data_IF_243536624412
#
_entry.id   IF_243536624412
#
_cell.length_a   1.000
_cell.length_b   1.000
_cell.length_c   1.000
_cell.angle_alpha   90.00
_cell.angle_beta   90.00
_cell.angle_gamma   90.00
#
_symmetry.space_group_name_H-M   'P 1'
#
loop_
_entity.id
_entity.type
_entity.pdbx_description
1 polymer ?
#
# COMPACT_ATOMS: atom_id res chain seq x y z
N UNK A 1 -19.14 3.17 -16.87
CA UNK A 1 -19.45 3.27 -15.55
C UNK A 1 -18.51 3.67 -14.56
N UNK A 2 -19.16 4.96 -14.12
CA UNK A 2 -18.25 5.54 -12.86
C UNK A 2 -18.06 5.87 -11.80
N UNK A 3 -17.73 5.76 -10.63
CA UNK A 3 -17.77 5.94 -9.40
C UNK A 3 -18.32 7.61 -8.90
N UNK A 4 -18.96 8.44 -8.73
CA UNK A 4 -19.66 9.39 -8.33
C UNK A 4 -20.53 9.32 -7.63
N UNK A 5 -21.02 10.14 -6.74
CA UNK A 5 -22.06 10.37 -6.17
C UNK A 5 -23.61 9.79 -6.23
N UNK A 6 -23.67 10.21 -7.68
CA UNK A 6 -25.17 10.19 -8.15
C UNK A 6 -25.38 8.80 -9.19
N UNK A 7 -24.00 8.13 -9.40
CA UNK A 7 -23.93 6.92 -10.33
C UNK A 7 -23.74 6.10 -9.45
N UNK A 8 -23.24 6.35 -8.07
CA UNK A 8 -22.70 5.40 -6.81
C UNK A 8 -23.47 3.60 -6.65
N UNK A 9 -25.01 3.85 -6.71
CA UNK A 9 -25.79 2.67 -6.76
C UNK A 9 -25.41 1.48 -8.08
N UNK A 10 -25.51 2.54 -9.29
CA UNK A 10 -25.59 1.73 -10.54
C UNK A 10 -23.85 1.19 -11.02
N UNK A 11 -23.05 1.43 -10.36
CA UNK A 11 -21.38 1.55 -10.36
C UNK A 11 -21.22 0.58 -9.28
N UNK A 12 -21.71 0.46 -8.10
CA UNK A 12 -21.74 -0.54 -7.37
C UNK A 12 -21.87 -1.93 -8.02
N UNK A 13 -23.58 -1.99 -8.21
CA UNK A 13 -24.11 -2.82 -9.10
C UNK A 13 -23.15 -3.58 -10.12
N UNK A 14 -22.77 -2.49 -10.87
CA UNK A 14 -22.15 -2.91 -12.21
C UNK A 14 -20.82 -3.77 -11.91
N UNK A 15 -19.99 -2.67 -11.50
CA UNK A 15 -18.83 -3.35 -10.34
C UNK A 15 -18.55 -5.03 -9.56
N UNK A 16 -20.19 -5.39 -8.72
CA UNK A 16 -20.14 -6.00 -8.33
C UNK A 16 -20.55 -7.36 -9.19
N UNK A 17 -21.17 -7.20 -10.38
CA UNK A 17 -21.07 -8.13 -11.02
C UNK A 17 -20.36 -8.62 -12.41
N UNK A 18 -19.50 -7.46 -12.83
CA UNK A 18 -18.71 -7.84 -13.25
C UNK A 18 -17.63 -8.51 -13.18
N UNK A 19 -17.64 -8.32 -10.76
CA UNK A 19 -16.21 -9.33 -10.62
C UNK A 19 -17.46 -10.33 -10.39
N UNK A 20 -18.44 -10.81 -10.59
CA UNK A 20 -18.89 -12.42 -10.23
C UNK A 20 -19.41 -12.15 -8.74
N UNK A 21 -19.63 -11.38 -7.57
CA UNK A 21 -19.66 -11.33 -6.38
C UNK A 21 -21.07 -11.11 -6.10
N UNK A 22 -21.70 -12.20 -5.38
CA UNK A 22 -22.69 -12.01 -4.65
C UNK A 22 -22.81 -10.52 -3.45
N UNK A 23 -23.99 -10.17 -3.62
CA UNK A 23 -23.80 -9.05 -2.44
C UNK A 23 -23.36 -9.63 -1.13
N UNK A 24 -23.40 -10.38 -0.16
CA UNK A 24 -23.11 -11.16 0.48
C UNK A 24 -21.30 -11.50 0.89
N UNK A 25 -21.29 -12.11 -0.38
CA UNK A 25 -19.54 -11.87 -0.90
C UNK A 25 -19.24 -10.95 -0.54
N UNK A 26 -19.54 -10.01 -1.25
CA UNK A 26 -19.07 -8.53 -1.29
C UNK A 26 -18.96 -7.99 -0.26
N UNK A 27 -19.64 -7.91 0.71
CA UNK A 27 -20.12 -7.09 2.26
C UNK A 27 -18.65 -8.12 2.79
N UNK A 28 -18.89 -9.47 3.01
CA UNK A 28 -17.61 -9.97 3.81
C UNK A 28 -16.55 -9.89 3.36
N UNK A 29 -15.80 -9.77 1.99
CA UNK A 29 -14.52 -9.26 1.48
C UNK A 29 -14.12 -7.92 1.91
N UNK A 30 -15.35 -6.85 1.57
CA UNK A 30 -15.04 -5.50 2.25
C UNK A 30 -14.86 -5.53 3.64
N UNK A 31 -15.86 -6.03 4.45
CA UNK A 31 -15.47 -6.13 6.09
C UNK A 31 -14.27 -6.80 6.56
N UNK A 32 -13.65 -7.94 5.42
CA UNK A 32 -12.49 -8.63 6.16
C UNK A 32 -10.95 -7.85 5.40
N UNK A 33 -11.31 -6.88 4.24
CA UNK A 33 -10.66 -6.20 3.94
C UNK A 33 -9.79 -4.81 4.47
N UNK A 34 -11.03 -4.32 5.49
CA UNK A 34 -10.67 -2.79 5.94
C UNK A 34 -11.94 -2.28 7.04
N UNK A 35 -11.09 -2.09 8.11
CA UNK A 35 -12.03 -1.43 9.18
C UNK A 35 -13.36 -0.76 9.06
N UNK A 36 -13.39 -0.02 8.17
CA UNK A 36 -14.42 1.04 7.70
C UNK A 36 -15.71 -0.04 7.33
N UNK A 37 -15.70 -0.64 6.92
CA UNK A 37 -16.54 -1.87 6.78
C UNK A 37 -16.87 -3.03 7.38
N UNK A 38 -16.45 -2.80 8.92
CA UNK A 38 -16.62 -4.29 9.94
C UNK A 38 -17.74 -4.47 10.07
N UNK A 39 -18.96 -3.25 9.74
CA UNK A 39 -20.15 -3.60 9.99
C UNK A 39 -21.33 -3.49 9.18
N UNK A 40 -20.37 -4.05 7.69
CA UNK A 40 -21.30 -3.60 6.76
C UNK A 40 -21.93 -5.22 6.43
N UNK A 41 -23.05 -5.77 5.79
CA UNK A 41 -23.75 -6.77 5.44
C UNK A 41 -24.51 -6.63 4.27
N UNK A 42 -24.77 -7.48 3.93
CA UNK A 42 -25.77 -8.32 2.47
C UNK A 42 -27.35 -7.38 2.38
N UNK A 43 -27.70 -6.84 3.56
CA UNK A 43 -28.91 -5.84 3.72
C UNK A 43 -28.64 -4.49 3.73
N UNK A 44 -27.56 -3.90 3.82
CA UNK A 44 -27.75 -2.71 3.81
C UNK A 44 -26.18 -2.50 2.44
N UNK A 45 -25.47 -3.46 1.94
CA UNK A 45 -25.41 -3.15 0.42
C UNK A 45 -26.66 -3.39 -0.71
N UNK A 46 -27.28 -4.30 0.06
CA UNK A 46 -28.87 -3.95 -0.93
C UNK A 46 -29.39 -2.61 -1.10
N UNK A 47 -29.71 -2.34 -0.12
CA UNK A 47 -29.90 -0.28 0.39
C UNK A 47 -29.59 0.16 -0.71
N UNK A 48 -27.84 0.24 -0.49
CA UNK A 48 -26.94 1.08 -1.10
C UNK A 48 -27.89 1.04 -2.80
N UNK A 49 -27.13 -0.47 -3.40
CA UNK A 49 -27.70 -0.97 -4.84
C UNK A 49 -29.17 -0.63 -5.18
N UNK A 50 -29.85 -0.48 -4.39
CA UNK A 50 -31.34 0.11 -4.46
C UNK A 50 -31.75 1.21 -3.81
N UNK A 51 -30.27 2.54 -4.20
CA UNK A 51 -30.61 3.65 -3.47
C UNK A 51 -31.53 4.07 -2.35
N UNK A 52 -31.87 3.44 -1.85
CA UNK A 52 -32.90 3.39 -0.14
C UNK A 52 -31.77 4.12 0.83
N UNK A 53 -30.65 3.96 0.78
CA UNK A 53 -29.82 4.91 1.84
C UNK A 53 -28.33 5.26 1.00
N UNK A 54 -28.07 6.50 1.25
CA UNK A 54 -27.01 6.99 0.63
C UNK A 54 -25.36 6.74 1.59
N UNK A 55 -24.48 6.04 1.09
CA UNK A 55 -23.37 5.41 2.05
C UNK A 55 -22.67 7.17 2.36
N UNK A 56 -22.00 7.17 3.40
CA UNK A 56 -20.96 8.28 3.71
C UNK A 56 -19.85 7.88 2.63
N UNK A 57 -19.41 9.56 2.20
CA UNK A 57 -18.33 9.32 1.26
C UNK A 57 -16.85 8.84 1.33
N UNK A 58 -16.39 8.75 2.41
CA UNK A 58 -15.54 7.45 2.76
C UNK A 58 -15.97 6.34 2.78
N UNK A 59 -17.27 5.61 2.53
CA UNK A 59 -17.67 4.23 1.92
C UNK A 59 -17.77 4.51 0.48
N UNK A 60 -18.39 5.10 0.26
CA UNK A 60 -17.93 5.65 -1.42
C UNK A 60 -16.96 5.45 -2.17
N UNK A 61 -15.56 6.12 -1.67
CA UNK A 61 -14.18 6.34 -1.45
C UNK A 61 -13.79 4.65 -1.32
N UNK A 62 -13.93 4.17 -0.43
CA UNK A 62 -13.25 2.90 0.07
C UNK A 62 -13.93 1.75 -1.02
N UNK A 63 -14.89 1.72 -1.56
CA UNK A 63 -15.53 1.16 -2.44
C UNK A 63 -15.11 0.85 -4.00
N UNK A 64 -14.85 2.48 -4.45
CA UNK A 64 -14.50 2.56 -5.61
C UNK A 64 -12.54 1.80 -5.77
N UNK A 65 -12.22 2.25 -4.47
CA UNK A 65 -10.60 2.01 -4.29
C UNK A 65 -10.81 0.51 -4.42
N UNK A 66 -11.96 -0.28 -3.88
CA UNK A 66 -11.89 -2.03 -3.35
C UNK A 66 -12.09 -2.63 -4.83
N UNK A 67 -12.70 -1.89 -6.00
CA UNK A 67 -12.85 -2.03 -7.76
C UNK A 67 -11.75 -1.41 -7.95
N UNK A 68 -10.76 -1.06 -7.44
CA UNK A 68 -9.51 -0.09 -8.58
C UNK A 68 -9.79 0.89 -9.17
N UNK A 69 -11.44 1.67 -9.09
CA UNK A 69 -11.52 3.10 -9.47
C UNK A 69 -11.82 4.25 -8.96
N UNK A 70 -10.92 5.11 -10.09
CA UNK A 70 -11.12 6.10 -9.70
C UNK A 70 -12.25 6.99 -8.76
N UNK A 71 -12.81 7.67 -7.96
CA UNK A 71 -14.21 8.42 -7.51
C UNK A 71 -13.98 9.74 -8.28
N UNK A 72 -14.62 9.87 -8.64
CA UNK A 72 -15.10 11.54 -8.83
C UNK A 72 -15.98 12.62 -7.71
N UNK A 73 -15.40 13.21 -7.61
CA UNK A 73 -15.48 14.10 -6.78
C UNK A 73 -16.70 15.31 -7.09
N UNK A 74 -17.96 15.62 -6.69
CA UNK A 74 -18.26 17.28 -7.06
C UNK A 74 -17.94 18.39 -6.18
N UNK A 75 -18.13 19.36 -6.85
CA UNK A 75 -17.57 20.57 -6.28
C UNK A 75 -17.68 20.76 -4.27
N UNK A 76 -18.90 19.85 -4.04
CA UNK A 76 -18.78 19.86 -2.42
C UNK A 76 -18.28 18.98 -1.85
N UNK A 77 -18.03 17.80 -2.13
CA UNK A 77 -16.98 16.74 -1.98
C UNK A 77 -15.60 17.20 -1.92
N UNK A 78 -15.50 17.85 -2.99
CA UNK A 78 -13.94 17.97 -2.87
C UNK A 78 -13.44 18.82 -1.93
N UNK A 79 -14.56 20.25 -1.79
CA UNK A 79 -14.06 21.10 -0.40
C UNK A 79 -13.60 20.19 0.66
N UNK A 80 -14.74 19.42 1.25
CA UNK A 80 -14.78 18.73 1.83
C UNK A 80 -13.27 17.50 2.12
N UNK A 81 -12.46 17.22 1.26
CA UNK A 81 -11.37 16.65 1.39
C UNK A 81 -10.30 17.20 0.97
N UNK A 82 -10.39 18.43 0.54
CA UNK A 82 -9.01 19.46 -0.21
C UNK A 82 -8.09 19.15 1.16
N UNK A 83 -8.28 19.75 2.32
CA UNK A 83 -7.38 19.51 3.33
C UNK A 83 -6.82 17.97 3.48
N UNK A 84 -7.51 16.88 3.49
CA UNK A 84 -7.08 15.43 3.69
C UNK A 84 -6.15 15.12 2.45
N UNK A 85 -6.43 15.63 1.34
CA UNK A 85 -5.69 15.71 0.27
C UNK A 85 -4.07 16.10 0.11
N UNK A 86 -3.82 17.29 0.87
CA UNK A 86 -2.95 17.98 1.30
C UNK A 86 -1.44 16.53 2.04
N UNK A 87 -2.17 16.16 2.69
CA UNK A 87 -1.07 15.23 3.53
C UNK A 87 -0.11 14.79 2.81
N UNK A 88 1.34 14.83 2.81
CA UNK A 88 2.09 14.09 1.82
C UNK A 88 2.11 12.96 1.97
N UNK A 89 2.59 12.27 0.75
CA UNK A 89 2.82 10.83 0.24
C UNK A 89 4.14 10.87 0.28
N UNK A 90 4.80 10.00 0.39
CA UNK A 90 6.16 9.56 0.24
C UNK A 90 6.94 8.83 -0.91
N UNK A 91 5.56 8.91 -2.15
CA UNK A 91 6.13 8.74 -3.09
C UNK A 91 5.21 9.15 -4.16
N UNK A 92 4.31 10.12 -4.28
CA UNK A 92 3.68 10.91 -4.99
C UNK A 92 4.40 11.83 -5.70
N UNK A 93 5.78 12.19 -5.45
CA UNK A 93 6.27 12.82 -6.43
C UNK A 93 7.51 12.00 -7.09
N UNK A 94 7.67 10.97 -7.49
CA UNK A 94 8.15 10.53 -8.40
C UNK A 94 8.02 10.71 -9.65
N UNK A 95 7.92 11.50 -10.36
CA UNK A 95 8.03 12.32 -11.59
C UNK A 95 9.44 12.61 -12.53
N UNK A 96 9.69 10.96 -13.39
CA UNK A 96 10.93 11.23 -14.15
C UNK A 96 10.16 12.38 -15.06
N UNK A 97 11.45 12.64 -15.84
CA UNK A 97 10.82 13.16 -17.27
C UNK A 97 11.06 12.06 -18.57
N UNK A 98 11.67 11.13 -18.32
CA UNK A 98 11.84 10.10 -19.08
C UNK A 98 11.14 8.38 -18.36
N UNK A 99 10.88 7.84 -19.00
CA UNK A 99 10.33 6.42 -18.64
C UNK A 99 11.61 5.42 -18.70
N UNK A 100 11.99 4.69 -17.87
CA UNK A 100 12.50 3.95 -17.67
C UNK A 100 12.13 1.99 -17.06
N UNK A 101 12.30 1.41 -18.21
CA UNK A 101 12.42 0.37 -18.30
C UNK A 101 13.55 -0.61 -17.11
N UNK A 102 13.30 -2.10 -16.71
CA UNK A 102 14.22 -2.38 -16.43
C UNK A 102 14.56 -3.63 -17.23
N UNK A 103 15.65 -3.53 -17.52
CA UNK A 103 16.98 -4.22 -18.48
C UNK A 103 17.52 -5.32 -17.58
N UNK A 104 18.12 -5.11 -16.44
CA UNK A 104 18.28 -6.21 -16.09
C UNK A 104 18.25 -6.32 -14.59
N UNK A 105 18.21 -7.47 -13.90
CA UNK A 105 18.15 -7.41 -12.70
C UNK A 105 19.51 -8.35 -11.65
N UNK A 106 19.82 -8.04 -10.58
CA UNK A 106 20.87 -8.99 -9.98
C UNK A 106 20.33 -9.11 -8.51
N UNK A 107 20.66 -10.37 -7.91
CA UNK A 107 20.33 -10.75 -6.83
C UNK A 107 21.50 -11.68 -6.38
N UNK A 108 21.99 -11.01 -5.22
CA UNK A 108 23.06 -11.20 -4.58
C UNK A 108 22.60 -11.19 -2.96
N UNK A 109 23.83 -12.09 -2.04
CA UNK A 109 24.11 -11.43 -0.71
C UNK A 109 24.49 -10.24 -0.66
N UNK A 110 24.13 -9.82 0.23
CA UNK A 110 24.50 -7.98 0.52
C UNK A 110 25.71 -7.69 0.84
N UNK A 111 26.53 -8.31 1.89
CA UNK A 111 27.68 -8.54 1.96
C UNK A 111 29.05 -8.59 0.20
N UNK A 112 28.41 -8.84 -0.73
CA UNK A 112 28.55 -9.38 -2.08
C UNK A 112 28.37 -7.89 -2.81
N UNK A 113 27.57 -7.34 -2.68
CA UNK A 113 27.22 -5.72 -3.11
C UNK A 113 28.55 -5.10 -2.86
N UNK A 114 29.38 -4.70 -4.03
CA UNK A 114 30.35 -3.86 -4.23
C UNK A 114 30.20 -2.38 -4.89
N UNK A 115 31.51 -1.50 -4.17
CA UNK A 115 31.86 -0.42 -5.39
C UNK A 115 29.98 0.48 -5.29
N UNK A 116 30.12 1.14 -6.05
CA UNK A 116 28.85 1.85 -5.89
C UNK A 116 27.32 1.79 -6.00
N UNK A 117 26.96 0.85 -6.35
CA UNK A 117 25.72 0.20 -5.85
C UNK A 117 25.65 0.27 -4.40
N UNK A 118 26.54 -0.45 -3.54
CA UNK A 118 26.79 -0.51 -2.22
C UNK A 118 26.64 0.44 -1.90
N UNK A 119 26.89 1.96 -2.06
CA UNK A 119 26.93 3.60 -1.70
C UNK A 119 25.40 3.70 -1.89
N UNK A 120 25.06 3.49 -2.62
CA UNK A 120 24.05 4.31 -3.09
C UNK A 120 22.78 3.32 -2.22
N UNK A 121 23.33 2.35 -2.23
CA UNK A 121 21.94 0.76 -1.43
C UNK A 121 21.73 1.72 -0.01
N UNK A 122 23.03 2.08 0.43
CA UNK A 122 22.90 2.25 1.84
C UNK A 122 22.79 3.92 2.02
N UNK A 123 22.92 4.86 1.04
CA UNK A 123 22.62 6.13 1.21
C UNK A 123 21.27 6.15 0.75
N UNK A 124 20.81 5.62 -0.15
CA UNK A 124 18.88 5.81 -0.54
C UNK A 124 18.70 5.02 0.79
N UNK A 125 18.80 4.29 1.56
CA UNK A 125 18.02 3.71 2.70
C UNK A 125 18.17 4.51 3.72
N UNK A 126 19.32 5.33 3.93
CA UNK A 126 19.69 6.48 5.27
C UNK A 126 18.69 7.92 4.71
N UNK A 127 18.48 7.81 3.50
CA UNK A 127 17.91 9.53 3.10
C UNK A 127 16.20 8.73 3.51
N UNK A 128 15.84 7.69 3.42
CA UNK A 128 14.43 7.49 2.72
C UNK A 128 13.94 6.85 4.36
N UNK A 129 15.08 6.34 5.45
CA UNK A 129 14.67 6.13 6.54
C UNK A 129 14.78 7.03 7.78
N UNK A 130 15.85 7.58 7.53
CA UNK A 130 16.57 8.59 8.71
C UNK A 130 17.70 7.57 9.38
N UNK A 131 17.71 6.24 9.12
CA UNK A 131 18.95 5.69 9.90
C UNK A 131 19.72 4.57 9.19
N UNK A 132 21.27 4.05 9.44
CA UNK A 132 21.53 3.50 8.57
C UNK A 132 20.91 1.70 8.64
N UNK A 133 21.39 1.81 7.40
CA UNK A 133 20.63 0.25 6.80
C UNK A 133 21.02 -0.77 7.95
N UNK A 134 22.69 -0.77 8.84
CA UNK A 134 23.48 -2.03 9.11
C UNK A 134 22.66 -2.15 10.11
N UNK A 135 22.45 -0.42 11.22
CA UNK A 135 21.86 -0.26 12.67
C UNK A 135 20.13 -1.15 12.00
N UNK A 136 19.47 -0.66 11.10
CA UNK A 136 17.74 -1.67 10.74
C UNK A 136 18.35 -3.29 11.07
N UNK A 137 18.92 -3.67 10.64
CA UNK A 137 19.50 -4.85 10.29
C UNK A 137 20.05 -5.66 11.72
N UNK A 138 20.82 -4.95 12.81
CA UNK A 138 21.34 -5.27 13.33
C UNK A 138 19.91 -5.37 14.76
N UNK A 139 18.97 -4.24 14.55
CA UNK A 139 17.93 -4.20 15.30
C UNK A 139 17.11 -5.50 15.26
N UNK A 140 16.92 -5.64 14.41
CA UNK A 140 15.77 -7.24 14.01
C UNK A 140 16.85 -8.51 13.48
N UNK A 141 17.91 -8.13 13.95
CA UNK A 141 19.26 -9.51 14.06
C UNK A 141 18.98 -10.37 12.99
N UNK A 142 19.11 -9.76 12.02
CA UNK A 142 19.02 -9.82 10.33
C UNK A 142 20.71 -10.20 9.93
N UNK A 143 21.64 -11.20 10.09
CA UNK A 143 22.51 -11.60 9.59
C UNK A 143 22.98 -11.98 8.15
N UNK A 144 22.20 -12.23 7.68
CA UNK A 144 22.40 -13.10 6.39
C UNK A 144 21.56 -12.04 5.14
N UNK A 145 21.37 -10.62 5.14
CA UNK A 145 20.23 -10.33 4.22
C UNK A 145 20.79 -10.35 2.50
N UNK A 146 19.87 -10.10 1.85
CA UNK A 146 19.90 -10.45 0.55
C UNK A 146 19.47 -9.06 -0.03
N UNK A 147 20.35 -8.76 -1.28
CA UNK A 147 19.49 -8.05 -2.46
C UNK A 147 19.35 -8.10 -3.39
N UNK A 148 18.21 -7.90 -3.79
CA UNK A 148 17.41 -7.38 -5.86
C UNK A 148 17.67 -6.32 -6.00
N UNK A 149 18.83 -6.38 -6.91
CA UNK A 149 18.50 -4.87 -7.68
C UNK A 149 18.17 -5.13 -9.30
N UNK A 150 17.70 -3.86 -8.92
CA UNK A 150 16.62 -3.23 -10.49
C UNK A 150 17.25 -2.74 -11.60
N UNK A 151 17.86 -3.04 -12.47
CA UNK A 151 18.43 -1.94 -13.55
C UNK A 151 17.93 -1.62 -14.83
N UNK A 152 18.25 -0.19 -14.97
CA UNK A 152 18.43 0.28 -16.02
C UNK A 152 19.68 0.36 -17.20
N UNK A 153 20.20 0.09 -17.99
CA UNK A 153 21.49 -0.13 -18.50
C UNK A 153 22.38 -0.51 -16.81
N UNK A 154 23.08 0.37 -16.70
CA UNK A 154 23.87 -0.15 -15.71
C UNK A 154 23.56 1.50 -14.46
N UNK A 155 22.37 1.52 -14.38
CA UNK A 155 21.89 2.77 -13.69
C UNK A 155 21.55 2.19 -12.41
N UNK A 156 21.46 1.52 -11.47
CA UNK A 156 20.35 1.38 -10.42
C UNK A 156 18.99 2.02 -10.16
N UNK A 157 18.09 1.38 -10.04
CA UNK A 157 16.69 2.29 -10.49
C UNK A 157 15.85 1.81 -9.10
N UNK A 158 16.13 0.61 -8.48
CA UNK A 158 15.13 0.49 -7.31
C UNK A 158 16.40 -0.94 -6.64
N UNK A 159 15.64 -1.28 -5.50
CA UNK A 159 16.14 -2.00 -4.93
C UNK A 159 15.25 -2.58 -3.70
N UNK A 160 15.25 -4.21 -2.86
CA UNK A 160 14.81 -4.72 -2.67
C UNK A 160 15.95 -5.36 -1.76
N UNK A 161 16.30 -4.71 -0.48
CA UNK A 161 17.03 -5.50 0.59
C UNK A 161 16.23 -6.62 1.34
N UNK A 162 16.11 -7.52 1.78
CA UNK A 162 15.48 -8.24 2.91
C UNK A 162 16.31 -9.40 3.19
N UNK A 163 15.90 -10.17 4.59
CA UNK A 163 16.12 -11.18 4.54
C UNK A 163 14.92 -12.69 4.91
N UNK A 164 15.48 -13.66 4.67
CA UNK A 164 14.12 -14.37 4.97
C UNK A 164 15.00 -15.69 6.16
N UNK A 165 13.71 -16.02 7.57
CA UNK A 165 14.34 -16.16 8.58
C UNK A 165 12.93 -16.80 9.21
N UNK A 166 13.12 -18.11 9.95
CA UNK A 166 11.89 -18.20 10.23
C UNK A 166 10.17 -18.73 9.79
N UNK A 167 10.27 -18.77 8.14
CA UNK A 167 9.42 -18.56 7.88
C UNK A 167 8.51 -17.72 7.48
N UNK A 168 9.42 -16.59 7.60
CA UNK A 168 9.16 -14.79 7.12
C UNK A 168 9.90 -14.41 6.77
N UNK A 169 9.41 -13.29 5.78
CA UNK A 169 10.70 -12.06 5.13
C UNK A 169 10.01 -11.04 5.94
N UNK A 170 11.53 -10.81 5.93
CA UNK A 170 12.27 -8.93 6.75
C UNK A 170 12.20 -8.48 5.44
N UNK A 171 11.57 -7.08 4.74
CA UNK A 171 11.59 -6.31 3.87
C UNK A 171 12.80 -4.47 4.76
N UNK A 172 13.84 -4.79 4.33
CA UNK A 172 14.32 -3.52 5.46
C UNK A 172 14.60 -2.26 4.07
N UNK A 173 14.76 -2.52 3.04
CA UNK A 173 15.15 -1.40 2.27
C UNK A 173 14.16 -1.75 1.03
N UNK A 174 13.61 -0.82 0.87
CA UNK A 174 12.26 -0.97 -0.42
C UNK A 174 12.35 0.36 -1.26
N UNK A 175 13.18 0.68 -1.55
CA UNK A 175 13.06 1.74 -2.97
C UNK A 175 13.01 1.66 -4.83
N UNK A 176 12.54 2.64 -4.70
CA UNK A 176 11.97 2.48 -6.50
C UNK A 176 11.88 4.03 -7.08
N UNK A 177 12.79 4.41 -8.25
CA UNK A 177 12.84 5.51 -8.72
C UNK A 177 11.27 6.25 -9.52
N UNK A 178 10.17 5.06 -10.07
CA UNK A 178 9.29 5.66 -10.59
C UNK A 178 8.07 4.43 -10.23
N UNK A 179 6.95 4.44 -10.87
CA UNK A 179 5.36 4.03 -11.00
C UNK A 179 5.92 2.63 -10.98
N UNK A 180 6.13 2.84 -12.14
CA UNK A 180 6.38 1.47 -13.22
C UNK A 180 7.33 -0.02 -12.22
N UNK A 181 8.57 0.82 -12.03
CA UNK A 181 9.58 -0.04 -11.20
C UNK A 181 9.10 -0.47 -9.93
N UNK A 182 8.13 0.48 -9.20
CA UNK A 182 7.59 -0.17 -7.91
C UNK A 182 6.44 -1.10 -8.47
N UNK A 183 5.86 -1.64 -9.39
CA UNK A 183 4.94 -2.19 -9.69
C UNK A 183 5.41 -3.63 -9.94
N UNK A 184 6.53 -4.05 -10.62
CA UNK A 184 7.53 -4.79 -10.69
C UNK A 184 8.16 -5.38 -9.54
N UNK A 185 8.54 -4.50 -9.01
CA UNK A 185 9.24 -4.48 -7.36
C UNK A 185 8.59 -5.34 -6.18
N UNK A 186 6.86 -4.61 -6.30
CA UNK A 186 6.19 -5.33 -5.31
C UNK A 186 5.87 -6.64 -6.17
N UNK A 187 5.64 -6.56 -7.16
CA UNK A 187 5.32 -8.34 -7.53
C UNK A 187 6.15 -9.65 -7.97
N UNK A 188 7.64 -8.36 -7.56
CA UNK A 188 8.84 -9.53 -7.21
C UNK A 188 8.82 -9.87 -5.47
N UNK A 189 8.87 -8.63 -4.90
CA UNK A 189 8.44 -9.26 -3.49
C UNK A 189 7.20 -10.18 -2.98
N UNK A 190 5.92 -10.03 -3.74
CA UNK A 190 5.10 -11.24 -3.25
C UNK A 190 5.38 -12.33 -4.28
N UNK A 191 6.41 -12.61 -5.13
CA UNK A 191 6.74 -13.98 -5.57
C UNK A 191 7.55 -14.87 -4.63
N UNK A 192 8.54 -14.39 -4.00
CA UNK A 192 9.50 -14.91 -2.78
C UNK A 192 8.98 -14.48 -1.80
N UNK A 193 7.70 -13.75 -1.29
CA UNK A 193 7.29 -14.01 0.12
C UNK A 193 5.98 -14.87 0.01
N UNK A 194 5.68 -15.78 -1.50
CA UNK A 194 4.57 -16.42 -1.18
C UNK A 194 4.46 -17.49 -0.13
N UNK A 195 3.42 -17.73 0.47
CA UNK A 195 2.98 -18.67 2.04
C UNK A 195 3.64 -18.18 2.92
N UNK A 196 4.69 -17.48 3.26
CA UNK A 196 5.15 -16.44 4.32
C UNK A 196 4.71 -15.33 5.07
N UNK A 197 5.23 -15.24 6.30
CA UNK A 197 4.82 -13.67 6.71
C UNK A 197 5.67 -12.66 6.48
N UNK A 198 4.87 -11.72 6.40
CA UNK A 198 5.62 -10.61 5.79
C UNK A 198 5.95 -9.41 6.86
N UNK A 199 7.08 -8.95 6.85
CA UNK A 199 7.29 -8.01 7.81
C UNK A 199 8.23 -6.71 6.52
N UNK A 200 7.15 -5.63 6.91
CA UNK A 200 6.88 -4.36 5.73
C UNK A 200 7.23 -3.17 6.39
N UNK A 201 7.93 -2.27 6.12
CA UNK A 201 8.38 -1.20 7.05
C UNK A 201 7.65 0.02 6.21
N UNK A 202 6.77 0.73 7.14
CA UNK A 202 5.79 1.82 6.68
C UNK A 202 6.51 3.43 7.50
N UNK A 203 6.45 3.79 7.15
CA UNK A 203 7.15 5.54 7.30
C UNK A 203 6.26 6.39 7.51
N UNK A 204 4.88 6.42 6.50
CA UNK A 204 3.81 7.14 6.90
C UNK A 204 2.80 7.27 7.58
N UNK A 205 2.52 8.17 7.94
CA UNK A 205 1.50 7.99 8.95
C UNK A 205 0.45 7.77 8.86
N UNK A 206 -0.56 8.34 7.81
CA UNK A 206 -1.34 7.93 7.04
C UNK A 206 -1.81 6.64 6.25
N UNK A 207 -0.21 6.04 6.35
CA UNK A 207 -0.41 4.48 5.92
C UNK A 207 -0.17 3.71 6.95
N UNK A 208 0.66 4.13 8.27
CA UNK A 208 0.67 3.55 9.45
C UNK A 208 -1.23 3.05 9.86
N UNK A 209 -1.58 4.14 10.03
CA UNK A 209 -3.39 4.23 10.76
C UNK A 209 -4.13 3.04 9.46
N UNK A 210 -3.67 3.10 8.01
CA UNK A 210 -4.17 2.42 6.64
C UNK A 210 -3.73 0.82 7.80
N UNK A 211 -2.77 0.52 7.63
CA UNK A 211 -2.53 -0.75 7.85
C UNK A 211 -2.83 -1.86 8.71
N UNK A 212 -3.10 -0.88 9.87
CA UNK A 212 -4.21 -1.37 11.21
C UNK A 212 -5.83 -1.15 11.30
N UNK A 213 -5.97 -0.54 9.76
CA UNK A 213 -7.39 -0.51 9.70
C UNK A 213 -7.47 -1.76 8.48
N UNK A 214 -6.31 -1.71 7.64
CA UNK A 214 -6.45 -3.47 7.01
C UNK A 214 -6.45 -4.50 7.89
N UNK A 215 -6.15 -3.85 9.06
CA UNK A 215 -6.51 -6.01 10.34
C UNK A 215 -4.86 -6.36 10.35
N UNK A 216 -3.49 -5.43 9.13
CA UNK A 216 -2.08 -6.08 9.65
C UNK A 216 -1.56 -5.19 11.30
N UNK A 217 -0.47 -6.35 11.72
CA UNK A 217 -0.51 -5.74 12.94
C UNK A 217 0.85 -5.08 13.45
N UNK A 218 1.09 -4.15 13.66
CA UNK A 218 2.40 -3.49 14.34
C UNK A 218 3.56 -4.39 14.97
N UNK A 219 4.60 -4.58 14.66
CA UNK A 219 4.79 -5.91 15.44
C UNK A 219 6.82 -5.19 16.08
N UNK A 220 6.93 -4.07 15.23
CA UNK A 220 8.06 -3.47 16.05
C UNK A 220 8.75 -2.56 15.41
N UNK A 221 9.56 -1.28 16.06
CA UNK A 221 9.90 -0.35 15.14
C UNK A 221 11.05 -0.11 14.85
N UNK A 222 11.96 0.40 14.22
CA UNK A 222 13.67 0.69 14.26
C UNK A 222 13.34 2.20 14.16
N UNK A 223 14.10 3.39 15.04
CA UNK A 223 13.70 4.71 14.84
C UNK A 223 12.44 4.94 14.24
N UNK A 224 12.60 5.62 13.17
CA UNK A 224 11.69 6.24 12.25
C UNK A 224 10.64 5.64 11.36
N UNK A 225 11.33 3.62 11.59
CA UNK A 225 10.23 3.10 10.77
C UNK A 225 9.26 1.77 11.63
N UNK A 226 8.14 2.05 11.08
CA UNK A 226 6.96 1.15 12.28
C UNK A 226 7.33 0.02 11.18
N UNK A 227 7.13 -1.11 11.47
CA UNK A 227 6.56 -2.67 10.67
C UNK A 227 5.87 -3.17 11.01
N UNK A 228 5.09 -4.10 9.96
CA UNK A 228 3.66 -4.31 9.63
C UNK A 228 3.73 -6.06 9.69
N UNK A 229 3.37 -6.37 10.22
CA UNK A 229 3.42 -7.82 9.86
C UNK A 229 2.41 -8.72 9.71
N UNK A 230 2.06 -9.75 8.32
CA UNK A 230 0.73 -10.64 8.28
C UNK A 230 1.31 -11.37 6.98
N UNK A 231 0.30 -12.23 6.56
CA UNK A 231 0.41 -12.69 5.50
C UNK A 231 1.01 -12.27 4.60
N UNK A 232 2.06 -12.87 3.38
CA UNK A 232 2.06 -12.44 1.93
C UNK A 232 0.63 -12.12 1.24
N UNK A 233 -0.32 -12.87 1.48
CA UNK A 233 -1.70 -12.85 1.32
C UNK A 233 -2.65 -11.61 1.29
N UNK A 234 -2.22 -11.09 2.90
CA UNK A 234 -3.06 -10.36 3.48
C UNK A 234 -2.39 -8.62 2.95
N UNK A 235 -1.33 -8.96 2.63
CA UNK A 235 -0.19 -8.22 1.88
C UNK A 235 -0.82 -7.07 0.55
N UNK A 236 -0.55 -8.80 -0.20
CA UNK A 236 -0.56 -8.64 -1.90
C UNK A 236 -1.80 -8.64 -2.68
N UNK A 237 -2.79 -9.63 -1.88
CA UNK A 237 -4.04 -9.51 -2.47
C UNK A 237 -5.34 -9.14 -1.82
N UNK A 238 -5.12 -8.25 -0.78
CA UNK A 238 -6.23 -7.47 -0.45
C UNK A 238 -6.06 -6.55 -1.20
N UNK A 239 -7.41 -6.41 -1.87
CA UNK A 239 -7.85 -4.99 -2.31
C UNK A 239 -7.45 -3.52 -1.94
N UNK A 240 -7.87 -3.50 -1.14
CA UNK A 240 -7.68 -2.05 -0.28
C UNK A 240 -6.13 -1.75 -0.45
N UNK A 241 -5.06 -2.02 0.06
CA UNK A 241 -3.66 -2.37 -0.08
C UNK A 241 -3.40 -2.58 -2.18
N UNK A 242 -3.72 -3.27 -2.24
CA UNK A 242 -3.40 -3.06 -3.92
C UNK A 242 -3.37 -1.54 -4.44
N UNK A 243 -4.78 -1.47 -4.26
CA UNK A 243 -5.52 -0.04 -4.48
C UNK A 243 -4.34 1.14 -4.24
N UNK A 244 -3.75 1.34 -2.77
CA UNK A 244 -2.67 1.90 -2.70
C UNK A 244 -1.82 1.72 -3.08
N UNK A 245 -1.25 0.59 -3.51
CA UNK A 245 0.32 0.02 -4.09
C UNK A 245 0.63 1.00 -5.43
N UNK A 246 -1.21 0.98 -6.02
CA UNK A 246 -1.45 1.23 -7.61
C UNK A 246 -1.56 2.57 -7.91
N UNK A 247 -1.62 3.73 -6.80
CA UNK A 247 -1.31 5.18 -6.62
C UNK A 247 -2.84 5.72 -5.85
N UNK A 248 -3.24 5.02 -5.45
CA UNK A 248 -4.55 5.69 -5.26
C UNK A 248 -4.99 5.72 -3.47
N UNK A 249 -4.63 7.43 -3.74
CA UNK A 249 -4.28 7.58 -2.16
C UNK A 249 -5.18 7.73 -1.42
N UNK A 250 -6.28 8.70 -2.15
CA UNK A 250 -7.62 9.47 -1.53
C UNK A 250 -8.45 8.72 -0.27
N UNK A 251 -9.13 7.98 -0.49
CA UNK A 251 -8.88 6.78 0.34
C UNK A 251 -8.69 6.81 1.94
N UNK A 252 -7.53 6.59 1.86
CA UNK A 252 -6.26 6.66 2.72
C UNK A 252 -6.37 8.06 3.74
N UNK A 253 -5.54 8.48 2.71
CA UNK A 253 -5.78 10.26 2.97
C UNK A 253 -7.26 10.93 4.08
N UNK A 254 -8.30 10.50 3.30
CA UNK A 254 -9.56 11.22 3.64
C UNK A 254 -9.93 10.36 5.28
N UNK A 255 -9.52 9.05 5.07
CA UNK A 255 -9.61 8.19 6.23
C UNK A 255 -8.88 8.84 7.74
N UNK A 256 -7.62 9.04 7.50
CA UNK A 256 -6.45 9.71 8.19
C UNK A 256 -6.80 11.04 8.70
N UNK A 257 -7.62 11.80 7.93
CA UNK A 257 -8.41 13.05 8.35
C UNK A 257 -9.26 12.93 9.45
N UNK A 258 -9.59 12.07 9.15
CA UNK A 258 -11.37 12.23 10.14
C UNK A 258 -10.50 11.57 11.58
N UNK A 259 -9.73 10.43 11.35
CA UNK A 259 -9.53 9.80 12.49
C UNK A 259 -8.72 11.21 13.39
N UNK A 260 -7.91 11.69 12.99
CA UNK A 260 -7.20 12.85 13.42
C UNK A 260 -8.03 13.71 14.38
N UNK A 261 -9.09 14.47 13.53
CA UNK A 261 -10.45 15.12 14.14
C UNK A 261 -11.03 14.24 15.20
N UNK A 262 -11.11 13.41 15.28
CA UNK A 262 -11.43 12.73 16.72
C UNK A 262 -10.53 12.63 17.54
N UNK A 263 -9.08 12.57 17.90
CA UNK A 263 -8.77 12.29 18.47
C UNK A 263 -8.22 14.05 19.24
N UNK A 264 -8.41 14.93 18.65
CA UNK A 264 -8.68 16.60 19.18
C UNK A 264 -9.97 17.13 19.42
N UNK A 265 -10.39 15.98 19.99
CA UNK A 265 -12.03 16.10 20.55
C UNK A 265 -12.10 15.54 21.57
#
# INVERSE_FOLDING_TARGET
MQFDRLQFADALKHFRKKYKYSQDSLAELLSSSHRVFSSLNQATLSQWERRKIEPTLLRRLGIAHFFQQPYHYDTQELKSVKKALQHPVNFQNLSTVYEYEITHTSHVSLDKLEGEDRSLVMDSHQRLNGNELVETLNELELHQPKIYCFYYQKMLIGHVVYEQKNNAIYLVSVVFLTKSIRTQLLNHIAEISKDLMVFFPIRDHSLNQFMEDCFLERCCSSHCITFYTGTSRQFFENPMIRSVMQGFQDFRLVRYEQMLKKQSV
#
